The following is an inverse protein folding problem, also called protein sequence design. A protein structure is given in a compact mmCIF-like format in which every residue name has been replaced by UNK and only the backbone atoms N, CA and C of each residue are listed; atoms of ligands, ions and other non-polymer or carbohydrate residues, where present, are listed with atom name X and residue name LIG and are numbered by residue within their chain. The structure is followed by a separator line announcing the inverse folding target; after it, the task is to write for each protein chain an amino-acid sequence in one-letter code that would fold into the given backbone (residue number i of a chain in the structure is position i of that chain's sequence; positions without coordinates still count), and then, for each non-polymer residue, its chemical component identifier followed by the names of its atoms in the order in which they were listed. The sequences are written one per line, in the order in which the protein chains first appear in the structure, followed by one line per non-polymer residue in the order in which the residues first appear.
data_IF_406492547176
#
_entry.id   IF_406492547176
#
_cell.length_a   1.000
_cell.length_b   1.000
_cell.length_c   1.000
_cell.angle_alpha   90.00
_cell.angle_beta   90.00
_cell.angle_gamma   90.00
#
_symmetry.space_group_name_H-M   'P 1'
#
loop_
_entity.id
_entity.type
_entity.pdbx_description
1 polymer ?
#
# COMPACT_ATOMS: atom_id res chain seq x y z
N UNK A 1 -14.23 -19.62 -48.26
CA UNK A 1 -12.79 -18.99 -48.61
C UNK A 1 -12.75 -17.10 -47.93
N UNK A 2 -13.72 -16.57 -48.65
CA UNK A 2 -13.92 -15.26 -47.91
C UNK A 2 -13.87 -14.56 -47.12
N UNK A 3 -15.12 -15.36 -46.33
CA UNK A 3 -16.05 -14.95 -45.55
C UNK A 3 -14.92 -14.83 -44.02
N UNK A 4 -13.62 -15.74 -44.01
CA UNK A 4 -12.90 -15.77 -42.82
C UNK A 4 -12.28 -14.82 -42.64
N UNK A 5 -11.66 -14.32 -44.24
CA UNK A 5 -10.55 -13.01 -44.11
C UNK A 5 -11.34 -11.52 -43.70
N UNK A 6 -12.38 -11.63 -43.61
CA UNK A 6 -13.01 -10.09 -43.61
C UNK A 6 -13.04 -10.12 -41.53
N UNK A 7 -12.96 -11.15 -40.74
CA UNK A 7 -13.34 -11.18 -39.62
C UNK A 7 -11.81 -11.04 -39.29
N UNK A 8 -10.73 -11.48 -40.28
CA UNK A 8 -9.39 -10.85 -39.43
C UNK A 8 -9.00 -9.81 -39.32
N UNK A 9 -9.83 -8.96 -39.81
CA UNK A 9 -9.46 -7.52 -40.71
C UNK A 9 -10.18 -6.36 -39.81
N UNK A 10 -11.61 -6.94 -39.19
CA UNK A 10 -12.22 -6.13 -38.17
C UNK A 10 -11.57 -6.21 -36.78
N UNK A 11 -10.89 -7.42 -36.66
CA UNK A 11 -10.62 -7.61 -34.88
C UNK A 11 -9.35 -6.44 -34.85
N UNK A 12 -8.16 -6.52 -35.63
CA UNK A 12 -7.10 -5.31 -35.95
C UNK A 12 -7.64 -4.15 -35.67
N UNK A 13 -8.68 -3.67 -36.80
CA UNK A 13 -9.43 -2.30 -36.63
C UNK A 13 -10.36 -2.30 -35.36
N UNK A 14 -10.91 -2.60 -34.74
CA UNK A 14 -11.51 -2.64 -33.82
C UNK A 14 -10.61 -2.64 -32.53
N UNK A 15 -9.62 -3.30 -32.09
CA UNK A 15 -8.24 -3.23 -31.41
C UNK A 15 -7.54 -2.07 -31.72
N UNK A 16 -7.17 -1.38 -32.77
CA UNK A 16 -6.91 0.03 -32.89
C UNK A 16 -7.34 0.85 -32.50
N UNK A 17 -9.21 1.05 -32.82
CA UNK A 17 -10.08 2.30 -32.62
C UNK A 17 -10.16 1.73 -31.06
N UNK A 18 -10.01 0.98 -30.42
CA UNK A 18 -10.39 0.70 -28.71
C UNK A 18 -9.26 0.99 -28.11
N UNK A 19 -8.05 0.86 -28.42
CA UNK A 19 -6.90 1.20 -28.27
C UNK A 19 -6.73 2.83 -27.88
N UNK A 20 -6.92 3.62 -28.35
CA UNK A 20 -7.23 4.77 -28.07
C UNK A 20 -7.97 5.77 -27.68
N UNK A 21 -8.74 4.70 -27.29
CA UNK A 21 -9.53 5.18 -26.02
C UNK A 21 -9.42 4.52 -24.40
N UNK A 22 -8.43 3.68 -24.59
CA UNK A 22 -7.99 3.56 -23.58
C UNK A 22 -6.55 4.63 -22.85
N UNK A 23 -6.64 5.56 -22.85
CA UNK A 23 -6.12 6.56 -21.88
C UNK A 23 -6.39 6.24 -20.71
N UNK A 24 -6.27 5.24 -20.22
CA UNK A 24 -5.95 4.44 -18.95
C UNK A 24 -4.21 4.68 -19.33
N UNK A 25 -3.99 5.60 -18.52
CA UNK A 25 -2.49 5.96 -18.15
C UNK A 25 -2.22 4.47 -16.62
N UNK A 26 -1.86 3.37 -17.59
CA UNK A 26 -0.90 2.32 -17.16
C UNK A 26 -0.15 3.32 -15.99
N UNK A 27 -0.01 2.77 -14.63
CA UNK A 27 0.93 3.22 -13.83
C UNK A 27 1.66 2.41 -14.36
N UNK A 28 2.66 2.90 -14.87
CA UNK A 28 4.33 1.84 -14.82
C UNK A 28 4.21 2.80 -13.40
N UNK A 29 4.90 1.65 -12.67
CA UNK A 29 6.28 2.25 -11.59
C UNK A 29 6.99 3.73 -11.03
N UNK A 30 6.18 4.31 -12.02
CA UNK A 30 6.80 5.98 -12.05
C UNK A 30 6.01 7.37 -11.16
N UNK A 31 6.50 6.73 -9.57
CA UNK A 31 6.15 8.05 -9.15
C UNK A 31 4.50 7.77 -8.19
N UNK A 32 4.91 7.05 -6.80
CA UNK A 32 3.55 7.75 -6.24
C UNK A 32 4.07 9.29 -6.22
N UNK A 33 2.95 9.70 -7.05
CA UNK A 33 3.31 11.83 -7.04
C UNK A 33 3.73 12.33 -6.07
N UNK A 34 4.98 12.45 -5.52
CA UNK A 34 5.19 12.98 -3.98
C UNK A 34 4.58 13.49 -2.93
N UNK A 35 3.84 14.28 -3.66
CA UNK A 35 2.50 15.49 -3.78
C UNK A 35 1.37 14.52 -3.12
N UNK A 36 1.46 13.48 -3.31
CA UNK A 36 -0.26 12.31 -3.32
C UNK A 36 0.18 12.18 -1.92
N UNK A 37 -0.90 11.39 -1.24
CA UNK A 37 -0.62 10.57 -0.05
C UNK A 37 -2.05 9.43 -0.25
N UNK A 38 -1.71 7.89 -0.49
CA UNK A 38 -2.99 6.96 -0.62
C UNK A 38 -3.11 6.64 0.78
N UNK A 39 -4.73 6.49 0.83
CA UNK A 39 -5.80 6.59 1.64
C UNK A 39 -6.51 4.62 1.31
N UNK A 40 -6.61 4.14 1.66
CA UNK A 40 -7.98 3.09 2.00
C UNK A 40 -8.86 3.63 2.73
N UNK A 41 -10.23 3.34 2.07
CA UNK A 41 -11.58 3.67 2.55
C UNK A 41 -12.40 2.58 2.62
N UNK A 42 -13.01 1.82 3.60
CA UNK A 42 -14.03 0.69 3.74
C UNK A 42 -15.29 2.12 3.82
N UNK A 43 -16.13 1.35 3.04
CA UNK A 43 -17.22 1.73 3.06
C UNK A 43 -18.22 0.74 4.27
N UNK A 44 -19.38 1.59 4.81
CA UNK A 44 -20.49 0.66 5.50
C UNK A 44 -20.82 -0.86 4.68
N UNK A 45 -20.25 -1.07 3.55
CA UNK A 45 -20.52 -2.45 3.17
C UNK A 45 -19.45 -3.84 3.44
N UNK A 46 -18.45 -2.74 3.86
CA UNK A 46 -16.59 -3.80 3.98
C UNK A 46 -16.27 -3.51 2.35
N UNK A 47 -16.50 -3.17 1.81
CA UNK A 47 -16.13 -2.20 0.37
C UNK A 47 -14.28 -1.24 0.41
N UNK A 48 -13.42 -2.02 -0.17
CA UNK A 48 -12.29 -1.04 0.24
C UNK A 48 -12.04 -0.47 -0.84
N UNK A 49 -12.21 0.96 -1.20
CA UNK A 49 -11.15 1.76 -2.29
C UNK A 49 -10.10 2.14 -1.67
N UNK A 50 -9.56 2.99 -2.76
CA UNK A 50 -8.10 3.03 -2.81
C UNK A 50 -8.11 5.29 -2.97
N UNK A 51 -7.92 5.88 -2.66
CA UNK A 51 -8.04 7.23 -2.53
C UNK A 51 -6.69 8.45 -2.52
N UNK A 52 -6.09 8.87 -3.32
CA UNK A 52 -5.22 9.56 -3.41
C UNK A 52 -5.39 11.00 -2.89
N UNK A 53 -4.71 11.60 -2.26
CA UNK A 53 -5.09 12.70 -1.53
C UNK A 53 -3.63 13.87 -1.09
N UNK A 54 -3.77 15.09 -1.35
CA UNK A 54 -3.11 16.03 -0.41
C UNK A 54 -2.23 15.86 0.26
N UNK A 55 -1.10 15.85 0.72
CA UNK A 55 -0.57 15.89 2.26
C UNK A 55 -1.43 17.34 3.00
N UNK A 56 -1.74 16.86 4.24
CA UNK A 56 -2.31 17.53 5.77
C UNK A 56 -3.91 17.33 4.66
N UNK A 57 -4.45 16.77 3.37
CA UNK A 57 -5.98 16.58 3.91
C UNK A 57 -6.32 15.67 5.29
N UNK A 58 -7.46 15.91 5.76
CA UNK A 58 -8.15 15.68 6.68
C UNK A 58 -8.87 14.50 6.86
N UNK A 59 -9.17 13.80 7.85
CA UNK A 59 -10.60 12.31 7.45
C UNK A 59 -11.50 13.01 7.19
N UNK A 60 -12.24 14.18 7.87
CA UNK A 60 -13.52 14.97 7.31
C UNK A 60 -13.10 15.84 6.09
N UNK A 61 -12.43 16.25 5.39
CA UNK A 61 -12.08 16.90 4.32
C UNK A 61 -12.28 15.42 2.88
N UNK A 62 -12.04 14.48 3.54
CA UNK A 62 -11.58 13.23 2.25
C UNK A 62 -12.86 12.64 2.31
N UNK A 63 -14.00 12.58 3.58
CA UNK A 63 -15.15 11.96 3.53
C UNK A 63 -16.62 12.93 3.07
N UNK A 64 -16.49 13.83 3.44
CA UNK A 64 -16.98 15.08 2.69
C UNK A 64 -16.95 14.43 0.85
N UNK A 65 -15.77 14.46 0.32
CA UNK A 65 -15.54 14.50 -0.92
C UNK A 65 -15.96 13.42 -1.39
N UNK A 66 -16.51 12.32 -0.40
CA UNK A 66 -16.94 10.97 -0.92
C UNK A 66 -18.57 11.65 -0.52
N UNK A 67 -19.04 12.44 -0.22
CA UNK A 67 -20.79 12.55 0.15
C UNK A 67 -21.10 12.53 1.68
N UNK A 68 -20.24 12.06 2.35
CA UNK A 68 -20.38 11.87 3.94
C UNK A 68 -20.71 13.22 4.28
N UNK A 69 -22.13 13.97 4.81
CA UNK A 69 -22.60 15.09 5.46
C UNK A 69 -22.11 14.93 6.97
N UNK A 70 -21.72 14.04 7.30
CA UNK A 70 -21.54 13.97 9.15
C UNK A 70 -20.16 12.95 9.48
N UNK A 71 -19.48 13.80 9.68
CA UNK A 71 -18.29 12.63 9.83
C UNK A 71 -17.81 12.72 11.55
N UNK A 72 -18.18 11.78 12.38
CA UNK A 72 -18.34 11.61 13.47
C UNK A 72 -16.60 11.61 14.33
N UNK A 73 -16.90 12.28 15.29
CA UNK A 73 -15.23 12.03 15.81
C UNK A 73 -14.53 13.05 15.50
N UNK A 74 -13.44 13.45 16.41
CA UNK A 74 -12.14 14.22 16.12
C UNK A 74 -11.44 14.22 14.30
N UNK A 75 -10.89 15.10 14.06
CA UNK A 75 -11.01 15.01 13.01
C UNK A 75 -8.94 14.80 12.92
N UNK A 76 -8.64 13.51 11.81
CA UNK A 76 -7.74 13.41 11.85
C UNK A 76 -6.67 13.96 10.71
N UNK A 77 -5.29 14.10 10.90
CA UNK A 77 -4.65 14.68 9.78
C UNK A 77 -4.41 13.18 9.28
N UNK A 78 -4.75 13.10 7.69
CA UNK A 78 -4.37 12.15 7.19
C UNK A 78 -2.38 11.81 6.72
N UNK A 79 -2.38 10.34 6.83
CA UNK A 79 -0.81 9.94 6.70
C UNK A 79 -0.53 8.79 5.81
N UNK A 80 0.13 8.92 4.61
CA UNK A 80 -0.06 8.00 3.85
C UNK A 80 0.34 6.55 4.03
N UNK A 81 -0.53 5.49 3.39
CA UNK A 81 -1.19 3.76 3.86
C UNK A 81 -1.62 4.27 4.84
N UNK A 82 -2.80 5.34 5.40
CA UNK A 82 -3.75 5.22 6.38
C UNK A 82 -4.75 4.20 5.90
N UNK A 83 -5.46 3.71 6.64
CA UNK A 83 -6.64 2.86 6.49
C UNK A 83 -8.16 3.74 7.45
N UNK A 84 -8.86 3.64 6.63
CA UNK A 84 -10.07 4.50 7.51
C UNK A 84 -11.29 3.65 7.16
N UNK A 85 -12.00 3.74 8.62
CA UNK A 85 -13.23 2.57 8.17
C UNK A 85 -14.05 3.00 8.77
N UNK A 86 -15.40 3.37 8.47
CA UNK A 86 -16.66 3.89 8.84
C UNK A 86 -17.15 2.84 9.41
N UNK A 87 -17.71 2.90 10.81
CA UNK A 87 -18.76 2.12 11.34
C UNK A 87 -20.03 2.42 11.71
N UNK A 88 -20.96 2.26 11.43
CA UNK A 88 -22.08 2.74 11.96
C UNK A 88 -23.31 1.67 12.75
N UNK A 89 -22.38 1.79 14.00
CA UNK A 89 -23.11 1.33 15.33
C UNK A 89 -23.87 2.09 16.02
N UNK A 90 -25.16 1.21 15.98
CA UNK A 90 -25.90 2.17 17.22
C UNK A 90 -26.23 3.69 16.73
N UNK A 91 -26.85 4.04 15.96
CA UNK A 91 -27.25 5.30 15.32
C UNK A 91 -25.73 6.52 15.30
N UNK A 92 -24.61 6.17 15.64
CA UNK A 92 -23.93 6.93 16.20
C UNK A 92 -22.72 6.52 15.00
N UNK A 93 -22.60 7.24 14.12
CA UNK A 93 -21.52 6.68 13.32
C UNK A 93 -20.20 6.87 13.78
N UNK A 94 -19.15 6.10 13.85
CA UNK A 94 -17.87 6.06 14.28
C UNK A 94 -17.09 5.79 13.46
N UNK A 95 -15.57 6.60 13.25
CA UNK A 95 -14.12 6.56 12.67
C UNK A 95 -13.32 5.77 12.68
N UNK A 96 -12.80 4.55 12.49
CA UNK A 96 -11.68 4.11 13.27
C UNK A 96 -10.48 4.63 11.85
N UNK A 97 -9.25 4.09 12.54
CA UNK A 97 -8.16 4.87 11.77
C UNK A 97 -7.05 4.05 12.42
N UNK A 98 -6.53 3.27 10.90
CA UNK A 98 -5.36 2.25 10.79
C UNK A 98 -4.50 2.56 9.89
N UNK A 99 -3.44 0.84 9.51
CA UNK A 99 -2.90 1.19 8.78
C UNK A 99 -3.00 0.23 7.50
N UNK A 100 -2.97 0.66 6.40
CA UNK A 100 -3.14 -0.30 5.02
C UNK A 100 -2.77 -1.54 5.15
N UNK A 101 -3.31 -2.74 4.79
CA UNK A 101 -2.74 -3.64 4.51
C UNK A 101 -1.23 -3.65 3.72
N UNK A 102 0.28 -4.33 4.38
CA UNK A 102 1.21 -4.53 3.83
C UNK A 102 1.21 -5.01 2.46
N UNK A 103 0.34 -6.04 2.13
CA UNK A 103 0.62 -6.40 0.68
C UNK A 103 -0.11 -5.29 -0.10
N UNK A 104 -1.14 -4.46 0.19
CA UNK A 104 -1.49 -3.24 -0.82
C UNK A 104 -0.49 -2.51 -0.82
N UNK A 105 0.34 -2.12 0.54
CA UNK A 105 1.65 -1.05 0.35
C UNK A 105 2.64 -1.20 -0.32
N UNK A 106 3.12 -2.39 -0.44
CA UNK A 106 4.08 -3.15 -1.19
C UNK A 106 4.10 -2.72 -2.92
N UNK A 107 2.16 -3.50 -3.07
CA UNK A 107 1.74 -3.02 -4.58
C UNK A 107 1.82 -1.74 -5.22
N UNK A 108 1.72 -0.42 -3.96
CA UNK A 108 1.79 1.05 -3.64
C UNK A 108 3.06 1.18 -4.10
N UNK A 109 4.51 0.91 -4.08
CA UNK A 109 5.82 0.79 -3.48
C UNK A 109 5.81 1.89 -2.17
N UNK A 110 4.97 1.35 -0.98
CA UNK A 110 5.04 2.41 0.09
C UNK A 110 5.69 1.73 0.76
N UNK A 111 6.29 1.76 1.69
CA UNK A 111 7.86 0.96 2.90
C UNK A 111 6.70 0.11 3.74
N UNK A 112 7.52 -0.95 4.30
CA UNK A 112 6.13 -1.24 5.27
C UNK A 112 7.69 -1.70 6.56
N UNK A 113 7.02 -1.87 7.47
CA UNK A 113 7.99 -1.77 8.64
C UNK A 113 8.25 -3.81 8.87
N UNK A 114 9.96 -3.66 9.05
CA UNK A 114 10.37 -5.09 8.86
C UNK A 114 10.61 -5.98 10.43
N UNK A 115 9.85 -5.14 11.97
CA UNK A 115 9.10 -5.76 12.67
C UNK A 115 7.70 -6.19 12.95
N UNK A 116 6.94 -5.52 11.33
CA UNK A 116 5.76 -6.55 11.17
C UNK A 116 5.58 -6.97 10.34
N UNK A 117 5.83 -7.09 9.50
CA UNK A 117 5.76 -8.17 8.08
C UNK A 117 6.04 -9.67 8.38
N UNK A 118 5.69 -10.57 8.01
CA UNK A 118 5.90 -11.99 8.00
C UNK A 118 6.67 -12.14 6.30
N UNK A 119 6.43 -13.28 6.30
CA UNK A 119 7.25 -14.37 4.85
C UNK A 119 7.13 -13.87 4.04
N UNK A 120 5.59 -14.03 3.68
CA UNK A 120 5.08 -13.87 2.99
C UNK A 120 5.37 -12.22 2.01
N UNK A 121 4.64 -11.40 3.02
CA UNK A 121 4.81 -9.99 2.91
C UNK A 121 6.25 -9.37 2.19
N UNK A 122 7.23 -10.35 3.01
CA UNK A 122 8.71 -10.07 2.67
C UNK A 122 9.13 -10.51 1.36
N UNK A 123 8.74 -11.64 0.94
CA UNK A 123 9.01 -11.81 -0.24
C UNK A 123 8.77 -11.34 -1.57
N UNK A 124 7.47 -10.19 -1.23
CA UNK A 124 7.04 -9.18 -2.34
C UNK A 124 8.16 -8.17 -2.34
N UNK A 125 9.28 -7.73 -1.42
CA UNK A 125 9.84 -7.23 -1.99
C UNK A 125 10.98 -7.41 -2.63
N UNK A 126 11.87 -6.46 -3.71
CA UNK A 126 12.64 -7.18 -4.62
C UNK A 126 14.07 -7.12 -4.42
N UNK A 127 14.87 -8.27 -4.33
CA UNK A 127 15.28 -8.52 -3.71
C UNK A 127 15.61 -9.84 -2.27
N UNK A 128 14.34 -9.87 -1.99
CA UNK A 128 14.20 -10.99 -0.92
C UNK A 128 13.42 -11.96 -1.78
N UNK A 129 14.20 -13.29 -1.54
CA UNK A 129 13.30 -14.76 -1.88
C UNK A 129 13.36 -15.30 -0.67
N UNK A 130 12.64 -16.51 -0.57
CA UNK A 130 12.01 -17.55 0.50
C UNK A 130 13.47 -17.73 1.57
N UNK A 131 14.26 -18.00 1.10
CA UNK A 131 15.20 -18.21 1.74
C UNK A 131 15.27 -17.03 2.79
N UNK A 132 15.86 -15.82 2.07
CA UNK A 132 16.28 -14.70 2.80
C UNK A 132 15.52 -13.81 3.64
N UNK A 133 13.76 -14.28 3.22
CA UNK A 133 12.87 -14.00 4.19
C UNK A 133 13.01 -15.10 5.39
N UNK A 134 13.24 -16.08 5.33
CA UNK A 134 13.41 -16.57 6.57
C UNK A 134 14.46 -16.26 7.29
N UNK A 135 15.61 -15.73 6.98
CA UNK A 135 16.67 -15.59 7.45
C UNK A 135 16.68 -14.45 8.30
N UNK A 136 15.98 -13.87 7.74
CA UNK A 136 15.32 -12.53 8.22
C UNK A 136 14.33 -12.36 9.48
N UNK A 137 13.49 -13.42 9.72
CA UNK A 137 12.61 -13.57 10.44
C UNK A 137 12.87 -14.67 11.73
N UNK A 138 14.22 -15.32 11.55
CA UNK A 138 15.36 -16.07 12.32
C UNK A 138 16.28 -14.79 12.90
N UNK A 139 16.64 -13.95 12.17
CA UNK A 139 17.48 -12.80 12.78
C UNK A 139 16.54 -12.46 13.63
N UNK A 140 15.46 -11.99 13.34
CA UNK A 140 14.08 -11.00 14.19
C UNK A 140 14.14 -11.48 15.87
N UNK A 141 13.84 -12.71 15.37
CA UNK A 141 13.45 -13.69 16.11
C UNK A 141 14.84 -13.70 17.57
N UNK A 142 15.85 -13.63 17.57
CA UNK A 142 16.60 -13.81 18.15
C UNK A 142 17.54 -12.87 19.14
N UNK A 143 17.11 -11.73 18.16
CA UNK A 143 17.16 -9.93 18.41
C UNK A 143 16.26 -9.65 19.21
N UNK A 144 14.49 -10.20 19.29
CA UNK A 144 13.78 -9.40 19.54
C UNK A 144 12.95 -8.67 18.57
N UNK A 145 13.69 -7.24 18.02
CA UNK A 145 13.38 -6.68 17.13
C UNK A 145 14.76 -6.10 16.25
N UNK A 146 14.54 -5.95 15.14
CA UNK A 146 15.19 -4.85 14.61
C UNK A 146 15.01 -3.41 15.15
N UNK A 147 16.44 -2.62 15.67
CA UNK A 147 16.12 -1.60 15.90
C UNK A 147 16.83 -0.60 14.93
N UNK A 148 17.89 -1.01 14.25
CA UNK A 148 18.42 -0.16 12.71
C UNK A 148 18.01 -1.03 11.69
N UNK A 149 18.21 -0.05 10.45
CA UNK A 149 17.67 -1.16 9.30
C UNK A 149 19.50 -1.95 8.71
N UNK A 150 20.49 -1.41 9.52
CA UNK A 150 21.78 -1.80 8.88
C UNK A 150 22.31 -2.85 9.91
N UNK A 151 21.23 -3.61 11.01
CA UNK A 151 21.31 -4.92 11.71
C UNK A 151 20.84 -6.10 10.55
N UNK A 152 20.31 -5.80 9.56
CA UNK A 152 20.28 -6.60 8.21
C UNK A 152 21.58 -6.81 7.49
N UNK A 153 22.46 -6.45 7.88
CA UNK A 153 23.64 -6.69 6.85
C UNK A 153 24.44 -8.26 7.84
N UNK A 154 23.86 -7.89 9.12
CA UNK A 154 24.29 -9.43 10.02
C UNK A 154 23.66 -10.54 9.22
N UNK A 155 22.81 -10.69 8.35
CA UNK A 155 22.01 -11.68 7.38
C UNK A 155 22.68 -12.00 6.70
N UNK A 156 23.50 -13.04 6.23
CA UNK A 156 24.17 -13.54 5.03
C UNK A 156 22.99 -13.36 4.23
N UNK A 157 23.83 -12.65 3.01
CA UNK A 157 23.47 -12.17 1.74
C UNK A 157 23.00 -11.32 1.58
N UNK A 158 22.86 -10.07 2.72
CA UNK A 158 22.47 -8.71 3.12
C UNK A 158 23.69 -8.26 2.76
N UNK A 159 24.43 -7.05 2.16
CA UNK A 159 25.47 -6.08 1.92
C UNK A 159 25.11 -4.44 2.03
N UNK A 160 25.64 -4.06 1.73
CA UNK A 160 25.64 -2.42 1.86
C UNK A 160 25.08 -2.20 0.55
N UNK A 161 25.14 -2.85 -0.58
CA UNK A 161 24.50 -2.73 -1.62
C UNK A 161 23.26 -3.14 -1.86
N UNK A 162 23.00 -4.38 -1.33
CA UNK A 162 21.66 -4.73 -0.93
C UNK A 162 20.63 -3.76 -0.15
N UNK A 163 21.22 -3.57 0.96
CA UNK A 163 20.42 -3.10 1.84
C UNK A 163 20.38 -1.49 1.50
N UNK A 164 20.65 -0.70 0.42
CA UNK A 164 20.69 0.36 -0.31
C UNK A 164 19.62 0.38 -0.87
N UNK A 165 19.31 -0.62 -1.65
CA UNK A 165 18.00 -1.09 -2.22
C UNK A 165 16.90 -1.21 -1.46
N UNK A 166 17.29 -1.84 0.00
CA UNK A 166 15.85 -2.56 0.60
C UNK A 166 15.43 -1.30 1.76
N UNK A 167 16.25 -0.30 1.64
CA UNK A 167 16.02 0.85 2.43
C UNK A 167 14.56 1.78 1.59
N UNK A 168 14.46 1.64 0.29
CA UNK A 168 13.41 1.79 -0.26
C UNK A 168 11.76 1.26 0.15
N UNK A 169 11.91 -0.26 0.45
CA UNK A 169 10.54 -0.91 0.83
C UNK A 169 10.55 -0.72 2.56
N UNK A 170 11.61 -0.89 3.41
CA UNK A 170 11.47 -1.18 4.57
C UNK A 170 12.29 0.19 5.48
N UNK A 171 11.03 0.05 6.82
CA UNK A 171 11.37 1.29 7.68
C UNK A 171 11.37 0.58 8.96
N UNK A 172 11.67 1.18 10.36
CA UNK A 172 11.44 0.68 11.45
C UNK A 172 10.46 1.76 12.18
N UNK A 173 9.47 0.92 12.97
CA UNK A 173 8.62 2.28 13.43
C UNK A 173 8.97 1.87 14.60
N UNK A 174 9.68 3.62 15.01
CA UNK A 174 9.98 3.87 16.37
C UNK A 174 8.99 4.51 17.68
N UNK A 175 7.86 4.07 17.34
CA UNK A 175 7.09 4.08 18.42
C UNK A 175 7.38 2.46 19.25
N UNK A 176 7.93 2.81 20.48
CA UNK A 176 7.84 2.02 21.10
C UNK A 176 7.03 1.23 21.61
N UNK A 177 6.31 -0.20 21.87
CA UNK A 177 5.17 -0.68 22.75
C UNK A 177 4.90 -0.01 23.92
N UNK A 178 3.78 0.92 23.37
CA UNK A 178 2.87 1.34 24.41
C UNK A 178 1.63 1.12 24.20
N UNK A 179 1.15 0.12 24.55
CA UNK A 179 -0.53 0.22 24.81
C UNK A 179 -1.35 1.02 25.17
N UNK A 180 -2.40 1.70 24.63
CA UNK A 180 -3.28 2.75 24.92
C UNK A 180 -3.19 3.80 23.74
N UNK A 181 -3.84 3.78 23.45
CA UNK A 181 -5.18 4.86 22.88
C UNK A 181 -6.46 4.33 22.53
#
# INVERSE_FOLDING_TARGET
MAAVSVILAVIPFFCYFYTDRMDSEYPLFSSFDSEKIAIEVIDKEGKSGLFFVRPGTTARQLLASLGSRRVPGEDYKLQNAMKIHLDFKNDHPTLSVGKMDAVKRLSLGLPVDVNQVGKNELILIPGIGEKLAGHILEYRSRVARFKTLEQLMEIKGIKEKKLAKLKRYLYIDNKTGVKGL
#
